data_IF_616729418159
#
_entry.id   IF_616729418159
#
_cell.length_a   1.000
_cell.length_b   1.000
_cell.length_c   1.000
_cell.angle_alpha   90.00
_cell.angle_beta   90.00
_cell.angle_gamma   90.00
#
_symmetry.space_group_name_H-M   'P 1'
#
loop_
_entity.id
_entity.type
_entity.pdbx_description
1 polymer ?
#
# COMPACT_ATOMS: atom_id res chain seq x y z
N UNK A 1 74.29 -16.65 20.53
CA UNK A 1 73.35 -17.73 20.38
C UNK A 1 72.65 -17.70 21.99
N UNK A 2 71.43 -17.88 21.78
CA UNK A 2 70.01 -18.50 21.24
C UNK A 2 69.01 -17.82 21.61
N UNK A 3 67.94 -16.86 20.98
CA UNK A 3 66.39 -17.01 20.67
C UNK A 3 65.78 -16.21 22.12
N UNK A 4 65.16 -15.02 21.30
CA UNK A 4 64.12 -14.46 21.46
C UNK A 4 62.46 -15.13 21.74
N UNK A 5 61.90 -15.21 22.71
CA UNK A 5 60.53 -15.62 23.08
C UNK A 5 59.57 -14.72 22.98
N UNK A 6 58.82 -14.37 21.86
CA UNK A 6 57.90 -13.61 21.55
C UNK A 6 56.65 -14.17 22.30
N UNK A 7 55.95 -13.83 23.37
CA UNK A 7 55.03 -13.92 24.00
C UNK A 7 53.52 -13.12 23.34
N UNK A 8 52.57 -14.10 22.21
CA UNK A 8 51.56 -13.56 21.52
C UNK A 8 50.80 -13.22 23.04
N UNK A 9 50.04 -12.10 22.51
CA UNK A 9 49.02 -11.35 23.06
C UNK A 9 48.12 -11.90 22.58
N UNK A 10 47.18 -12.80 23.08
CA UNK A 10 45.34 -13.39 22.29
C UNK A 10 44.94 -12.37 22.62
N UNK A 11 44.38 -12.17 20.62
CA UNK A 11 43.67 -11.11 20.69
C UNK A 11 42.02 -11.78 20.97
N UNK A 12 41.29 -11.06 22.17
CA UNK A 12 39.67 -11.57 21.81
C UNK A 12 39.55 -11.40 21.29
N UNK A 13 38.76 -12.80 21.03
CA UNK A 13 37.86 -12.41 19.40
C UNK A 13 36.48 -13.47 20.32
N UNK A 14 35.76 -12.54 21.34
CA UNK A 14 34.51 -12.80 21.76
C UNK A 14 33.73 -11.12 21.72
N UNK A 15 33.77 -10.44 20.66
CA UNK A 15 32.73 -9.22 20.33
C UNK A 15 31.55 -9.64 19.53
N UNK A 16 31.82 -10.68 18.70
CA UNK A 16 30.92 -10.71 17.12
C UNK A 16 29.61 -12.30 17.67
N UNK A 17 29.77 -13.28 18.62
CA UNK A 17 28.94 -13.97 18.80
C UNK A 17 28.08 -13.75 19.43
N UNK A 18 28.08 -12.64 20.06
CA UNK A 18 26.40 -12.16 21.46
C UNK A 18 25.49 -11.57 20.16
N UNK A 19 26.22 -10.59 19.45
CA UNK A 19 25.56 -9.62 18.83
C UNK A 19 24.24 -10.88 17.51
N UNK A 20 24.84 -11.99 17.05
CA UNK A 20 24.13 -12.60 16.45
C UNK A 20 22.92 -13.62 17.31
N UNK A 21 23.31 -13.55 18.04
CA UNK A 21 22.26 -14.72 18.80
C UNK A 21 20.82 -13.45 19.64
N UNK A 22 21.60 -12.50 20.11
CA UNK A 22 20.72 -11.58 20.73
C UNK A 22 19.92 -11.03 19.17
N UNK A 23 20.61 -10.75 18.39
CA UNK A 23 19.22 -10.25 17.56
C UNK A 23 18.33 -11.53 16.59
N UNK A 24 19.01 -12.58 16.92
CA UNK A 24 17.81 -13.54 16.99
C UNK A 24 16.45 -14.16 17.78
N UNK A 25 17.44 -13.31 19.00
CA UNK A 25 16.11 -13.60 19.99
C UNK A 25 15.30 -12.44 20.10
N UNK A 26 15.58 -11.00 19.78
CA UNK A 26 14.72 -9.85 19.62
C UNK A 26 14.10 -10.26 18.44
N UNK A 27 14.45 -10.54 17.28
CA UNK A 27 13.75 -10.37 16.28
C UNK A 27 12.67 -11.71 16.01
N UNK A 28 12.82 -12.89 16.77
CA UNK A 28 11.86 -13.76 17.43
C UNK A 28 10.68 -13.34 18.15
N UNK A 29 11.40 -12.57 19.05
CA UNK A 29 10.30 -12.29 20.46
C UNK A 29 9.51 -11.39 19.02
N UNK A 30 9.75 -10.38 18.43
CA UNK A 30 9.10 -9.18 17.60
C UNK A 30 7.79 -10.49 17.00
N UNK A 31 8.60 -11.61 16.61
CA UNK A 31 7.45 -12.06 15.82
C UNK A 31 6.76 -12.65 16.44
N UNK A 32 6.66 -13.08 17.52
CA UNK A 32 5.78 -14.21 18.35
C UNK A 32 5.34 -12.92 19.26
N UNK A 33 5.26 -11.48 19.32
CA UNK A 33 4.46 -10.96 19.25
C UNK A 33 3.66 -9.76 18.58
N UNK A 34 4.01 -9.89 17.41
CA UNK A 34 3.46 -9.61 16.64
C UNK A 34 2.09 -10.42 16.12
N UNK A 35 2.72 -11.91 16.02
CA UNK A 35 1.98 -12.70 15.76
C UNK A 35 0.43 -12.85 16.38
N UNK A 36 0.87 -12.82 17.96
CA UNK A 36 -0.06 -12.16 19.20
C UNK A 36 -1.07 -11.19 19.45
N UNK A 37 -0.60 -10.07 18.58
CA UNK A 37 -0.90 -8.88 18.52
C UNK A 37 -2.30 -9.02 17.73
N UNK A 38 -3.34 -7.96 18.45
CA UNK A 38 -4.57 -7.65 17.57
C UNK A 38 -4.19 -6.83 16.53
N UNK A 39 -5.35 -6.52 15.49
CA UNK A 39 -4.96 -5.72 14.01
C UNK A 39 -5.14 -4.23 14.67
N UNK A 40 -5.77 -3.94 15.59
CA UNK A 40 -5.67 -2.09 16.16
C UNK A 40 -4.48 -2.32 16.63
N UNK A 41 -3.61 -3.42 17.80
CA UNK A 41 -2.08 -3.21 18.10
C UNK A 41 -0.96 -3.02 17.30
N UNK A 42 -1.22 -4.02 15.75
CA UNK A 42 0.00 -3.32 14.85
C UNK A 42 -0.78 -2.33 14.20
N UNK A 43 -1.63 -1.84 14.09
CA UNK A 43 -2.03 -0.72 13.42
C UNK A 43 -1.44 0.41 14.33
N UNK A 44 -1.74 0.51 15.32
CA UNK A 44 -1.02 1.47 16.41
C UNK A 44 0.58 1.33 16.29
N UNK A 45 1.11 0.39 16.21
CA UNK A 45 2.31 0.16 16.36
C UNK A 45 3.00 0.61 14.40
N UNK A 46 2.50 0.52 14.05
CA UNK A 46 2.91 0.99 12.64
C UNK A 46 2.38 2.63 12.47
N UNK A 47 1.59 3.23 13.12
CA UNK A 47 1.72 4.33 13.00
C UNK A 47 2.19 4.97 13.84
N UNK A 48 3.26 4.60 15.01
CA UNK A 48 4.13 4.92 15.98
C UNK A 48 5.27 5.01 14.97
N UNK A 49 5.66 4.22 14.46
CA UNK A 49 6.97 3.52 13.74
C UNK A 49 6.82 4.78 12.10
N UNK A 50 5.85 5.59 11.89
CA UNK A 50 5.89 5.94 10.77
C UNK A 50 5.45 5.76 9.77
N UNK A 51 5.51 4.15 9.51
CA UNK A 51 5.04 3.01 8.63
C UNK A 51 3.93 3.05 8.31
N UNK A 52 2.84 3.25 9.34
CA UNK A 52 1.25 3.49 8.77
C UNK A 52 0.85 4.10 7.05
N UNK A 53 1.81 4.41 6.27
CA UNK A 53 1.34 5.01 5.38
C UNK A 53 1.84 4.14 4.22
N UNK A 54 3.14 3.07 4.42
CA UNK A 54 3.62 1.85 3.93
C UNK A 54 3.13 0.91 4.20
N UNK A 55 2.11 0.90 5.22
CA UNK A 55 1.04 -0.21 5.58
C UNK A 55 -0.06 -0.31 4.93
N UNK A 56 -0.45 0.91 4.85
CA UNK A 56 -2.34 0.96 4.30
C UNK A 56 -2.07 1.01 2.34
N UNK A 57 -0.33 1.16 2.16
CA UNK A 57 0.32 0.90 0.91
C UNK A 57 0.68 -0.35 0.15
N UNK A 58 0.67 -1.10 1.35
CA UNK A 58 1.20 -2.64 1.28
C UNK A 58 0.27 -3.52 2.23
N UNK A 59 -0.42 -3.40 2.58
CA UNK A 59 -2.06 -3.83 3.15
C UNK A 59 -3.19 -3.59 1.85
N UNK A 60 -2.49 -2.75 1.08
CA UNK A 60 -2.99 -3.01 -0.69
C UNK A 60 -3.84 -4.21 -0.72
N UNK A 61 -5.11 -4.29 0.13
CA UNK A 61 -6.63 -4.54 -0.47
C UNK A 61 -6.03 -3.60 -1.89
N UNK A 62 -5.26 -4.53 -3.02
CA UNK A 62 -5.72 -3.57 -4.44
C UNK A 62 -6.93 -3.77 -4.51
N UNK A 63 -7.67 -3.30 -3.81
CA UNK A 63 -9.43 -3.36 -3.71
C UNK A 63 -10.04 -3.57 -5.29
N UNK A 64 -9.75 -4.48 -5.80
CA UNK A 64 -10.27 -5.32 -7.08
C UNK A 64 -11.39 -4.07 -7.70
N UNK A 65 -10.72 -3.04 -8.17
CA UNK A 65 -11.35 -2.26 -9.10
C UNK A 65 -12.26 -3.08 -10.00
N UNK A 66 -12.09 -3.99 -10.85
CA UNK A 66 -13.11 -4.91 -11.16
C UNK A 66 -12.49 -6.32 -11.08
N UNK A 67 -13.45 -7.19 -11.81
CA UNK A 67 -13.46 -8.52 -11.75
C UNK A 67 -13.41 -8.62 -13.57
N UNK A 68 -12.14 -9.07 -13.62
CA UNK A 68 -11.91 -9.09 -15.43
C UNK A 68 -12.11 -7.72 -15.79
N UNK A 69 -13.03 -7.57 -16.46
CA UNK A 69 -13.56 -6.76 -17.41
C UNK A 69 -14.57 -5.57 -17.15
N UNK A 70 -15.31 -6.22 -15.97
CA UNK A 70 -16.25 -5.69 -15.22
C UNK A 70 -15.90 -4.44 -13.74
N UNK A 71 -16.57 -3.53 -14.25
CA UNK A 71 -16.28 -2.92 -12.70
C UNK A 71 -16.95 -3.45 -11.43
N UNK A 72 -15.95 -3.21 -10.09
CA UNK A 72 -17.21 -3.48 -9.10
C UNK A 72 -18.28 -2.89 -9.05
N UNK A 73 -19.52 -2.95 -8.37
CA UNK A 73 -20.28 -1.95 -8.22
C UNK A 73 -19.87 -0.98 -6.97
N UNK A 74 -19.52 -1.53 -6.37
CA UNK A 74 -18.35 -0.74 -5.32
C UNK A 74 -17.64 0.75 -5.97
N UNK A 75 -16.63 0.31 -7.19
CA UNK A 75 -15.71 0.64 -7.75
C UNK A 75 -16.94 1.83 -8.78
N UNK A 76 -18.14 1.37 -8.62
CA UNK A 76 -18.18 2.46 -9.94
C UNK A 76 -19.04 4.00 -9.20
N UNK A 77 -19.78 3.34 -7.80
CA UNK A 77 -20.26 4.34 -7.00
C UNK A 77 -19.11 5.13 -6.20
N UNK A 78 -17.91 4.74 -6.38
CA UNK A 78 -16.50 5.56 -5.99
C UNK A 78 -16.21 6.52 -6.85
N UNK A 79 -16.73 6.27 -8.30
CA UNK A 79 -15.90 6.63 -9.83
C UNK A 79 -17.15 7.83 -9.36
N UNK A 80 -18.48 7.83 -9.39
CA UNK A 80 -19.70 8.81 -9.40
C UNK A 80 -19.70 9.46 -8.53
N UNK A 81 -18.99 9.24 -6.90
CA UNK A 81 -19.09 10.50 -6.25
C UNK A 81 -17.65 11.09 -6.43
N UNK A 82 -16.88 10.71 -6.64
CA UNK A 82 -15.82 11.51 -7.22
C UNK A 82 -15.77 12.27 -8.29
N UNK A 83 -16.74 12.30 -9.49
CA UNK A 83 -17.08 12.94 -10.55
C UNK A 83 -17.77 13.73 -9.67
N UNK A 84 -19.09 13.60 -9.17
CA UNK A 84 -19.90 14.37 -8.78
C UNK A 84 -19.39 15.92 -7.95
N UNK A 85 -18.22 15.24 -6.79
CA UNK A 85 -17.69 16.14 -6.17
C UNK A 85 -16.78 17.08 -7.26
N UNK A 86 -15.62 16.44 -8.31
CA UNK A 86 -15.20 17.19 -8.99
C UNK A 86 -16.02 17.86 -10.05
N UNK A 87 -17.16 17.57 -10.57
CA UNK A 87 -17.80 17.95 -11.50
C UNK A 87 -17.53 17.75 -12.86
N UNK A 88 -16.83 16.45 -12.67
CA UNK A 88 -16.35 15.92 -13.85
C UNK A 88 -17.65 15.28 -14.43
N UNK A 89 -17.93 15.04 -16.34
CA UNK A 89 -18.06 14.72 -17.20
C UNK A 89 -17.96 13.05 -17.40
N UNK A 90 -18.14 12.61 -17.73
CA UNK A 90 -17.65 11.13 -18.29
C UNK A 90 -16.70 11.25 -19.38
N UNK A 91 -17.11 11.91 -20.19
CA UNK A 91 -16.64 12.16 -21.56
C UNK A 91 -14.94 13.16 -21.06
N UNK A 92 -15.28 14.13 -20.24
CA UNK A 92 -13.98 14.80 -19.46
C UNK A 92 -12.89 14.06 -18.79
N UNK A 93 -13.51 12.84 -17.82
CA UNK A 93 -12.71 11.78 -17.25
C UNK A 93 -12.15 10.78 -18.31
N UNK A 94 -13.09 10.50 -19.67
CA UNK A 94 -12.21 9.47 -20.35
C UNK A 94 -11.01 10.15 -21.38
N UNK A 95 -11.57 11.76 -21.46
CA UNK A 95 -10.54 12.69 -21.94
C UNK A 95 -9.12 12.72 -20.28
N UNK A 96 -9.12 12.74 -19.46
CA UNK A 96 -8.44 12.89 -18.65
C UNK A 96 -7.18 11.88 -17.96
N UNK A 97 -8.55 10.88 -18.97
CA UNK A 97 -7.38 9.37 -18.51
C UNK A 97 -6.97 8.96 -20.14
N UNK A 98 -6.48 9.86 -20.71
CA UNK A 98 -6.23 9.80 -22.35
C UNK A 98 -6.81 8.96 -23.63
N UNK A 99 -8.18 8.40 -22.94
CA UNK A 99 -8.71 8.03 -24.18
C UNK A 99 -9.87 8.25 -24.72
N UNK A 100 -9.39 9.80 -25.60
CA UNK A 100 -10.75 10.55 -26.37
C UNK A 100 -11.57 9.72 -27.08
N UNK A 101 -13.24 9.83 -26.60
CA UNK A 101 -14.35 9.29 -27.59
C UNK A 101 -14.80 7.79 -27.52
N UNK A 102 -14.24 7.24 -25.75
CA UNK A 102 -14.71 6.01 -25.33
C UNK A 102 -15.70 6.17 -24.07
N UNK A 103 -16.07 8.11 -24.28
CA UNK A 103 -17.32 8.23 -23.44
C UNK A 103 -18.23 7.25 -23.23
N UNK A 104 -19.12 6.72 -24.61
CA UNK A 104 -20.24 6.03 -24.50
C UNK A 104 -19.87 4.85 -23.76
N UNK A 105 -18.20 4.26 -23.86
CA UNK A 105 -18.53 2.80 -23.48
C UNK A 105 -18.46 3.34 -21.66
N UNK A 106 -17.76 3.93 -21.36
CA UNK A 106 -17.86 4.42 -20.06
C UNK A 106 -19.49 4.33 -19.29
N UNK A 107 -19.61 5.24 -19.91
CA UNK A 107 -21.55 5.51 -19.59
C UNK A 107 -22.23 4.22 -19.47
N UNK A 108 -21.82 3.32 -20.29
CA UNK A 108 -22.45 1.95 -20.36
C UNK A 108 -21.94 1.07 -19.40
N UNK A 109 -21.01 1.40 -19.29
CA UNK A 109 -20.36 0.74 -18.12
C UNK A 109 -20.75 1.16 -16.62
N UNK A 110 -20.83 2.06 -16.03
CA UNK A 110 -21.10 2.62 -14.85
C UNK A 110 -22.50 2.75 -14.56
N UNK A 111 -23.79 2.57 -15.85
CA UNK A 111 -25.08 2.80 -16.18
C UNK A 111 -25.75 1.18 -15.95
N UNK A 112 -25.04 0.43 -16.65
CA UNK A 112 -25.57 -1.03 -16.68
C UNK A 112 -24.48 -2.23 -16.78
N UNK A 113 -22.97 -1.78 -16.25
CA UNK A 113 -22.21 -3.17 -15.57
C UNK A 113 -21.57 -3.94 -16.74
N UNK A 114 -21.27 -3.16 -17.79
CA UNK A 114 -21.23 -3.75 -19.45
C UNK A 114 -19.72 -3.57 -19.11
N UNK A 115 -19.05 -4.70 -19.96
CA UNK A 115 -17.33 -4.63 -20.13
C UNK A 115 -16.60 -3.79 -20.96
N UNK A 116 -15.65 -3.56 -19.85
CA UNK A 116 -14.31 -1.98 -20.74
C UNK A 116 -13.60 -3.22 -20.67
N UNK A 117 -12.48 -1.92 -21.95
CA UNK A 117 -11.13 -2.36 -22.07
C UNK A 117 -10.27 -2.49 -20.78
N UNK A 118 -9.56 -3.59 -20.64
CA UNK A 118 -8.42 -3.36 -19.95
C UNK A 118 -7.93 -2.54 -19.52
N UNK A 119 -7.49 -1.80 -20.80
CA UNK A 119 -6.10 -0.41 -20.33
C UNK A 119 -7.05 0.76 -19.87
N UNK A 120 -8.38 0.82 -20.16
CA UNK A 120 -9.22 2.02 -19.44
C UNK A 120 -9.43 1.60 -18.18
N UNK A 121 -9.61 0.21 -17.59
CA UNK A 121 -9.50 -0.13 -16.05
C UNK A 121 -8.23 -0.01 -15.31
N UNK A 122 -6.99 -0.25 -15.97
CA UNK A 122 -6.39 -0.02 -15.39
C UNK A 122 -5.35 1.14 -15.27
N UNK A 123 -6.29 2.29 -16.47
CA UNK A 123 -5.80 3.41 -16.13
C UNK A 123 -6.81 4.73 -15.41
N UNK A 124 -8.22 3.49 -14.82
CA UNK A 124 -8.69 4.16 -14.05
C UNK A 124 -8.46 3.74 -12.49
N UNK A 125 -7.84 2.28 -12.56
CA UNK A 125 -6.87 2.01 -11.40
C UNK A 125 -5.75 3.53 -10.46
N UNK A 126 -5.01 3.96 -11.55
CA UNK A 126 -4.01 4.71 -11.50
C UNK A 126 -4.86 5.81 -11.26
N UNK A 127 -5.69 6.27 -11.82
CA UNK A 127 -6.78 7.41 -11.37
C UNK A 127 -7.27 8.06 -10.11
N UNK A 128 -8.00 6.74 -9.32
CA UNK A 128 -8.58 6.42 -8.33
C UNK A 128 -7.65 6.56 -7.29
N UNK A 129 -6.52 5.90 -7.43
CA UNK A 129 -5.25 6.47 -6.51
C UNK A 129 -4.87 7.57 -6.44
N UNK A 130 -4.59 8.28 -7.51
CA UNK A 130 -4.48 9.28 -6.92
C UNK A 130 -5.14 10.88 -6.69
N UNK A 131 -6.85 10.13 -6.82
CA UNK A 131 -7.67 11.31 -6.48
C UNK A 131 -8.17 11.01 -5.18
N UNK A 132 -7.88 9.72 -4.44
CA UNK A 132 -7.53 8.89 -3.06
C UNK A 132 -6.45 10.14 -2.44
N UNK A 133 -5.51 9.90 -2.50
CA UNK A 133 -4.25 10.51 -2.27
C UNK A 133 -4.63 11.91 -2.01
N UNK A 134 -5.22 11.97 -3.11
CA UNK A 134 -5.26 13.31 -3.00
C UNK A 134 -6.27 14.15 -1.86
N UNK A 135 -7.29 13.12 -1.29
CA UNK A 135 -7.95 13.89 0.07
C UNK A 135 -7.20 13.78 1.47
N UNK A 136 -6.97 14.69 1.53
CA UNK A 136 -6.38 14.43 3.26
C UNK A 136 -7.49 14.68 4.15
N UNK A 137 -8.87 14.05 3.73
CA UNK A 137 -10.39 14.77 4.53
C UNK A 137 -11.12 13.25 5.30
N UNK A 138 -10.04 11.68 5.23
CA UNK A 138 -10.20 11.19 5.83
C UNK A 138 -9.42 11.06 7.66
N UNK A 139 -8.83 11.81 7.96
CA UNK A 139 -8.04 12.01 8.45
C UNK A 139 -8.15 12.97 10.03
N UNK A 140 -9.27 13.37 9.92
CA UNK A 140 -9.75 14.66 10.80
C UNK A 140 -11.13 14.64 11.45
N UNK A 141 -11.76 13.45 11.75
CA UNK A 141 -12.74 13.44 12.76
C UNK A 141 -12.80 12.37 13.91
N UNK A 142 -12.29 13.08 15.15
CA UNK A 142 -11.97 12.12 16.26
C UNK A 142 -12.24 13.24 17.11
N UNK A 143 -12.73 13.87 18.05
CA UNK A 143 -12.94 14.71 18.93
C UNK A 143 -13.58 13.94 19.79
#
# INVERSE_FOLDING_TARGET
MTKKKQKQRKLSRHGEVQDRKQARSALDKLRKTWKRASENEREAFLAEAGLQFLHSSLSGERRLIADGRYLLPNTISRIETIMVRRRLSQDALMEELGFPGEGKDLVRALAKGRSLRLRVIAALDEWLTVQEQGDPSAGKAAD
#
